data_IF_937117572457
#
_entry.id   IF_937117572457
#
_cell.length_a   1.000
_cell.length_b   1.000
_cell.length_c   1.000
_cell.angle_alpha   90.00
_cell.angle_beta   90.00
_cell.angle_gamma   90.00
#
_symmetry.space_group_name_H-M   'P 1'
#
loop_
_entity.id
_entity.type
_entity.pdbx_description
1 polymer ?
#
# COMPACT_ATOMS: atom_id res chain seq x y z
N UNK A 1 46.17 13.85 -15.80
CA UNK A 1 45.05 13.65 -16.51
C UNK A 1 43.77 12.55 -16.24
N UNK A 2 44.37 11.62 -16.10
CA UNK A 2 43.07 10.55 -15.93
C UNK A 2 42.71 10.69 -14.66
N UNK A 3 43.49 10.64 -13.00
CA UNK A 3 43.08 11.16 -11.97
C UNK A 3 41.72 11.73 -11.81
N UNK A 4 41.82 13.16 -12.05
CA UNK A 4 40.74 13.79 -12.53
C UNK A 4 39.81 13.71 -13.43
N UNK A 5 39.71 12.63 -14.18
CA UNK A 5 38.43 12.12 -15.10
C UNK A 5 37.64 10.91 -14.04
N UNK A 6 38.34 10.02 -13.50
CA UNK A 6 38.09 9.27 -12.62
C UNK A 6 36.71 10.29 -10.88
N UNK A 7 37.48 10.95 -10.81
CA UNK A 7 37.16 11.93 -9.62
C UNK A 7 35.94 12.62 -10.17
N UNK A 8 35.78 12.68 -11.33
CA UNK A 8 34.86 13.55 -12.48
C UNK A 8 33.37 12.28 -12.49
N UNK A 9 34.02 11.55 -12.61
CA UNK A 9 33.27 10.28 -12.92
C UNK A 9 32.47 10.03 -11.96
N UNK A 10 33.26 9.60 -10.73
CA UNK A 10 32.51 9.33 -9.67
C UNK A 10 31.77 10.24 -8.91
N UNK A 11 32.16 11.91 -9.12
CA UNK A 11 31.29 13.06 -8.14
C UNK A 11 29.60 12.68 -9.32
N UNK A 12 29.89 12.64 -10.82
CA UNK A 12 28.64 11.97 -11.56
C UNK A 12 27.40 10.95 -11.25
N UNK A 13 28.00 10.34 -10.52
CA UNK A 13 27.47 8.97 -10.24
C UNK A 13 27.18 9.24 -8.92
N UNK A 14 27.19 9.86 -8.20
CA UNK A 14 27.00 10.50 -6.66
C UNK A 14 25.82 11.39 -6.76
N UNK A 15 25.81 12.12 -7.98
CA UNK A 15 24.46 13.44 -8.32
C UNK A 15 23.44 12.48 -9.74
N UNK A 16 23.57 11.02 -9.49
CA UNK A 16 22.29 10.65 -9.99
C UNK A 16 21.72 9.78 -8.77
N UNK A 17 21.35 10.43 -7.57
CA UNK A 17 20.32 9.84 -6.67
C UNK A 17 19.18 9.88 -7.24
N UNK A 18 18.18 9.10 -7.63
CA UNK A 18 17.09 9.35 -8.02
C UNK A 18 16.60 9.57 -6.26
N UNK A 19 15.66 10.21 -6.03
CA UNK A 19 14.65 10.37 -5.31
C UNK A 19 13.56 9.51 -5.98
N UNK A 20 13.80 8.54 -4.97
CA UNK A 20 12.92 7.09 -4.80
C UNK A 20 11.50 7.66 -4.05
N UNK A 21 10.51 8.29 -4.30
CA UNK A 21 9.19 8.36 -3.86
C UNK A 21 8.40 7.73 -4.11
N UNK A 22 7.55 6.99 -3.44
CA UNK A 22 6.62 5.85 -3.32
C UNK A 22 5.64 6.15 -4.05
N UNK A 23 5.21 5.69 -5.33
CA UNK A 23 4.00 6.34 -5.53
C UNK A 23 2.79 5.88 -5.36
N UNK A 24 2.07 6.92 -5.70
CA UNK A 24 0.58 6.77 -5.19
C UNK A 24 -0.42 6.17 -5.75
N UNK A 25 -1.51 5.56 -5.57
CA UNK A 25 -2.47 4.62 -6.07
C UNK A 25 -3.70 4.90 -4.91
N UNK A 26 -4.38 5.90 -6.14
CA UNK A 26 -6.00 6.17 -5.60
C UNK A 26 -6.76 5.17 -5.08
N UNK A 27 -7.04 4.63 -4.31
CA UNK A 27 -8.53 3.36 -4.25
C UNK A 27 -9.14 3.71 -5.02
N UNK A 28 -9.70 4.60 -5.21
CA UNK A 28 -10.91 5.11 -5.95
C UNK A 28 -10.61 4.77 -7.47
N UNK A 29 -9.72 4.55 -7.82
CA UNK A 29 -9.30 4.14 -9.59
C UNK A 29 -9.23 2.59 -9.55
N UNK A 30 -9.28 1.70 -8.25
CA UNK A 30 -9.31 0.43 -8.58
C UNK A 30 -10.82 -0.41 -8.19
N UNK A 31 -11.65 0.57 -8.11
CA UNK A 31 -13.19 0.51 -7.65
C UNK A 31 -13.44 0.18 -6.35
N UNK A 32 -12.49 0.81 -5.13
CA UNK A 32 -13.07 0.48 -4.02
C UNK A 32 -13.99 2.01 -3.62
N UNK A 33 -14.88 1.68 -3.14
CA UNK A 33 -15.85 2.13 -2.73
C UNK A 33 -16.07 2.97 -1.44
N UNK A 34 -16.33 4.48 -1.11
CA UNK A 34 -15.67 4.62 0.68
C UNK A 34 -17.10 4.95 1.27
N UNK A 35 -18.23 4.09 0.86
CA UNK A 35 -19.84 4.37 1.45
C UNK A 35 -20.22 3.52 2.13
N UNK A 36 -18.86 2.79 2.99
CA UNK A 36 -19.28 1.84 4.11
C UNK A 36 -19.90 0.68 4.33
N UNK A 37 -20.97 0.21 2.84
CA UNK A 37 -21.50 -0.68 2.29
C UNK A 37 -20.71 -1.69 1.51
N UNK A 38 -20.53 -0.71 0.54
CA UNK A 38 -19.39 -1.82 -0.55
C UNK A 38 -18.50 -2.70 0.11
N UNK A 39 -18.60 -3.69 0.16
CA UNK A 39 -17.17 -4.97 0.13
C UNK A 39 -16.58 -4.85 -0.87
N UNK A 40 -15.20 -3.81 -0.14
CA UNK A 40 -14.31 -4.11 -0.94
C UNK A 40 -12.95 -4.82 -1.12
N UNK A 41 -13.22 -6.26 -0.80
CA UNK A 41 -11.94 -6.97 0.09
C UNK A 41 -11.54 -7.66 -1.59
N UNK A 42 -12.47 -7.75 -2.51
CA UNK A 42 -11.98 -8.12 -3.96
C UNK A 42 -11.14 -6.82 -4.42
N UNK A 43 -11.65 -5.70 -4.76
CA UNK A 43 -10.93 -4.62 -5.18
C UNK A 43 -9.36 -4.25 -4.48
N UNK A 44 -9.87 -4.57 -3.07
CA UNK A 44 -8.15 -3.45 -1.95
C UNK A 44 -7.26 -4.99 -2.51
N UNK A 45 -8.00 -6.14 -2.36
CA UNK A 45 -6.38 -7.43 -2.52
C UNK A 45 -5.87 -7.15 -4.28
N UNK A 46 -6.57 -7.09 -4.93
CA UNK A 46 -6.09 -6.49 -6.52
C UNK A 46 -5.45 -4.99 -6.84
N UNK A 47 -5.95 -4.62 -5.90
CA UNK A 47 -4.66 -2.89 -5.54
C UNK A 47 -3.68 -3.53 -5.07
N UNK A 48 -3.64 -3.79 -4.20
CA UNK A 48 -1.88 -4.75 -3.35
C UNK A 48 -0.99 -5.30 -4.18
N UNK A 49 -2.27 -6.22 -5.08
CA UNK A 49 -1.14 -7.23 -6.38
C UNK A 49 -0.73 -6.30 -7.19
N UNK A 50 -1.50 -5.36 -7.68
CA UNK A 50 -1.43 -4.50 -8.59
C UNK A 50 -0.23 -3.98 -8.62
N UNK A 51 -0.10 -2.87 -7.32
CA UNK A 51 0.86 -2.28 -7.02
C UNK A 51 2.28 -2.76 -6.16
N UNK A 52 2.51 -4.20 -5.40
CA UNK A 52 3.09 -4.70 -5.51
C UNK A 52 4.12 -5.45 -6.59
N UNK A 53 3.43 -5.71 -7.70
CA UNK A 53 3.89 -6.15 -9.50
C UNK A 53 4.33 -4.96 -9.97
N UNK A 54 3.64 -4.05 -9.89
CA UNK A 54 4.74 -2.66 -10.30
C UNK A 54 5.24 -1.68 -9.68
N UNK A 55 6.56 -2.64 -8.85
CA UNK A 55 7.89 -1.96 -8.07
C UNK A 55 7.12 -1.63 -6.84
N UNK A 56 5.68 -1.42 -6.14
CA UNK A 56 5.34 -0.77 -4.88
C UNK A 56 4.85 0.45 -5.00
N UNK A 57 4.66 0.94 -3.80
CA UNK A 57 4.17 2.17 -3.76
C UNK A 57 2.80 2.42 -2.81
N UNK A 58 1.89 3.18 -2.61
CA UNK A 58 0.92 3.59 -1.57
C UNK A 58 -0.23 3.20 -2.11
N UNK A 59 -1.10 2.58 -1.29
CA UNK A 59 -2.39 2.03 -1.91
C UNK A 59 -3.40 3.83 -0.94
N UNK A 60 -3.72 4.78 -1.97
CA UNK A 60 -4.03 5.91 -0.69
C UNK A 60 -5.77 5.67 -0.69
N UNK A 61 -6.17 5.65 0.63
CA UNK A 61 -7.34 6.00 1.02
C UNK A 61 -8.13 7.20 1.99
N UNK A 62 -9.08 8.20 0.83
CA UNK A 62 -9.12 9.14 1.35
C UNK A 62 -10.29 9.07 2.57
N UNK A 63 -10.77 10.42 2.69
CA UNK A 63 -11.76 10.61 3.41
C UNK A 63 -13.33 9.68 3.11
N UNK A 64 -13.97 8.69 3.88
CA UNK A 64 -14.95 7.76 4.12
C UNK A 64 -14.57 6.60 4.49
N UNK A 65 -15.73 5.76 4.56
CA UNK A 65 -15.53 4.33 5.26
C UNK A 65 -15.65 2.78 3.95
N UNK A 66 -14.20 2.21 4.21
CA UNK A 66 -14.33 0.99 3.47
C UNK A 66 -14.24 -0.12 4.21
N UNK A 67 -15.38 -0.53 3.90
CA UNK A 67 -16.03 -1.70 4.44
C UNK A 67 -14.88 -3.10 3.63
N UNK A 68 -14.24 -4.09 4.45
CA UNK A 68 -13.65 -5.03 4.04
C UNK A 68 -13.69 -6.37 5.11
N UNK A 69 -13.15 -7.01 4.53
CA UNK A 69 -13.11 -8.53 4.87
C UNK A 69 -11.27 -8.83 5.11
N UNK A 70 -10.94 -9.56 5.24
CA UNK A 70 -9.34 -9.94 5.57
C UNK A 70 -8.63 -9.31 3.93
N UNK A 71 -7.61 -8.99 4.19
CA UNK A 71 -6.75 -8.69 3.47
C UNK A 71 -5.38 -8.89 3.90
N UNK A 72 -4.70 -9.27 2.33
CA UNK A 72 -3.42 -9.35 2.26
C UNK A 72 -2.36 -8.24 2.00
N UNK A 73 -1.64 -7.97 2.80
CA UNK A 73 -0.29 -7.03 2.11
C UNK A 73 0.71 -7.84 1.47
N UNK A 74 1.33 -7.52 0.41
CA UNK A 74 2.42 -7.66 -0.52
C UNK A 74 3.51 -6.77 0.19
N UNK A 75 5.01 -7.01 0.00
CA UNK A 75 6.04 -6.60 -0.21
C UNK A 75 6.31 -4.75 -0.63
N UNK A 76 6.46 -4.17 -0.32
CA UNK A 76 6.89 -2.40 -1.20
C UNK A 76 5.09 -2.08 -1.40
N UNK A 77 4.39 -2.58 -0.09
CA UNK A 77 3.00 -1.89 -0.35
C UNK A 77 2.91 -1.02 0.70
N UNK A 78 2.59 -0.17 0.54
CA UNK A 78 2.16 0.78 2.11
C UNK A 78 0.24 1.01 2.06
N UNK A 79 -0.44 0.94 3.05
CA UNK A 79 -1.18 1.59 2.84
C UNK A 79 -0.96 2.91 3.39
N UNK A 80 -1.78 3.96 3.04
CA UNK A 80 -2.12 5.23 3.32
C UNK A 80 -3.20 5.76 3.74
N UNK A 81 -3.97 5.94 4.65
CA UNK A 81 -5.26 6.07 5.21
C UNK A 81 -5.00 7.58 5.62
N UNK A 82 -5.56 8.50 5.03
CA UNK A 82 -5.69 9.95 5.11
C UNK A 82 -6.68 10.46 6.07
N UNK A 83 -6.11 11.04 6.32
CA UNK A 83 -7.45 12.18 7.77
C UNK A 83 -8.86 11.76 7.10
N UNK A 84 -9.59 11.10 7.94
CA UNK A 84 -10.95 11.16 7.39
C UNK A 84 -11.57 9.17 6.81
N UNK A 85 -10.37 8.87 6.60
CA UNK A 85 -10.20 7.62 6.21
C UNK A 85 -10.83 6.51 6.96
N UNK A 86 -11.38 5.47 7.12
CA UNK A 86 -12.08 4.46 7.62
C UNK A 86 -11.38 3.19 6.82
N UNK A 87 -10.54 2.02 7.18
CA UNK A 87 -10.94 0.77 6.75
C UNK A 87 -11.61 0.01 7.53
N UNK A 88 -12.80 -0.09 6.92
CA UNK A 88 -13.89 -0.64 7.77
C UNK A 88 -14.05 -2.43 8.29
N UNK A 89 -13.46 -2.78 9.16
CA UNK A 89 -13.42 -4.54 8.98
C UNK A 89 -15.46 -5.03 9.28
N UNK A 90 -15.27 -6.15 8.31
CA UNK A 90 -16.92 -6.19 8.34
C UNK A 90 -16.89 -7.65 9.55
N UNK A 91 -18.41 -7.13 10.27
CA UNK A 91 -18.70 -7.67 11.30
C UNK A 91 -19.40 -9.39 10.66
N UNK A 92 -19.20 -9.87 9.69
CA UNK A 92 -19.50 -11.14 9.15
C UNK A 92 -18.16 -11.93 9.23
N UNK A 93 -18.47 -13.05 10.25
CA UNK A 93 -17.09 -14.15 10.35
C UNK A 93 -16.63 -14.55 8.99
N UNK A 94 -17.43 -14.57 8.01
CA UNK A 94 -17.30 -15.42 6.67
C UNK A 94 -16.61 -14.77 5.72
N UNK A 95 -16.66 -13.09 6.17
CA UNK A 95 -15.92 -12.46 5.12
C UNK A 95 -14.17 -12.34 5.15
N UNK A 96 -13.63 -13.10 6.45
CA UNK A 96 -12.33 -13.07 6.97
C UNK A 96 -11.54 -14.60 6.74
N UNK A 97 -10.84 -14.83 6.51
CA UNK A 97 -9.55 -15.87 5.97
C UNK A 97 -9.45 -16.35 7.15
N UNK A 98 -9.93 -17.98 7.28
CA UNK A 98 -10.05 -18.61 8.58
C UNK A 98 -8.53 -19.16 8.70
N UNK A 99 -7.44 -19.06 8.47
CA UNK A 99 -6.29 -19.59 7.66
C UNK A 99 -5.76 -19.66 9.54
N UNK A 100 -5.72 -19.98 10.35
CA UNK A 100 -5.13 -20.05 11.75
C UNK A 100 -5.33 -18.94 12.31
N UNK A 101 -5.43 -17.82 12.29
CA UNK A 101 -5.10 -16.54 12.63
C UNK A 101 -6.55 -15.61 12.13
N UNK A 102 -7.32 -15.15 12.62
CA UNK A 102 -7.99 -14.49 11.82
C UNK A 102 -7.78 -12.88 12.37
N UNK A 103 -7.63 -12.23 11.20
CA UNK A 103 -7.35 -10.71 10.68
C UNK A 103 -7.58 -10.21 10.01
N UNK A 104 -8.09 -9.18 9.84
CA UNK A 104 -8.32 -7.78 8.72
C UNK A 104 -7.50 -7.46 7.90
N UNK A 105 -6.03 -7.46 8.30
CA UNK A 105 -4.80 -7.19 7.78
C UNK A 105 -3.65 -8.32 8.21
N UNK A 106 -3.58 -8.61 6.94
CA UNK A 106 -2.48 -9.86 7.01
C UNK A 106 -0.89 -9.18 6.50
N UNK A 107 0.53 -9.89 7.03
CA UNK A 107 1.62 -9.43 6.82
C UNK A 107 2.37 -9.93 7.50
N UNK A 108 2.84 -11.62 6.45
CA UNK A 108 3.77 -12.59 6.54
C UNK A 108 4.75 -12.07 5.83
N UNK A 109 6.24 -12.42 6.52
CA UNK A 109 7.11 -12.38 5.28
C UNK A 109 7.40 -11.40 4.40
N UNK A 110 6.52 -10.80 4.74
CA UNK A 110 7.31 -9.39 3.84
C UNK A 110 8.03 -8.60 4.54
N UNK A 111 8.74 -7.76 3.08
CA UNK A 111 9.61 -6.48 3.46
C UNK A 111 8.73 -5.24 2.98
N UNK A 112 10.01 -3.81 3.41
CA UNK A 112 9.13 -2.58 3.15
C UNK A 112 7.37 -2.52 3.13
N UNK A 113 6.80 -2.98 4.23
CA UNK A 113 5.29 -2.50 4.58
C UNK A 113 5.25 -1.60 5.32
N UNK A 114 3.90 -1.02 4.99
CA UNK A 114 3.46 0.01 6.11
C UNK A 114 1.52 0.53 6.17
N UNK A 115 1.50 1.01 7.44
CA UNK A 115 0.76 1.12 6.95
C UNK A 115 0.47 2.81 7.88
N UNK A 116 0.39 4.10 7.34
CA UNK A 116 0.47 5.16 7.74
C UNK A 116 -0.69 5.73 7.24
N UNK A 117 -1.08 7.40 7.78
CA UNK A 117 -1.55 8.72 8.04
C UNK A 117 -2.11 8.60 8.85
N UNK A 118 -3.15 9.72 9.03
CA UNK A 118 -4.33 9.85 10.22
C UNK A 118 -5.69 8.92 10.54
N UNK A 119 -5.89 8.21 9.31
CA UNK A 119 -7.24 7.63 9.43
C UNK A 119 -7.34 6.51 10.45
N UNK A 120 -8.34 5.61 10.21
CA UNK A 120 -8.52 4.43 11.45
C UNK A 120 -8.76 3.53 10.72
N UNK A 121 -8.73 2.43 11.28
CA UNK A 121 -8.89 0.77 11.44
C UNK A 121 -10.03 0.62 12.38
#
# INVERSE_FOLDING_TARGET
>A
MKFKKRILLMLFVLLQSTAVFAKDYKASFFHIKSDGTTMNTRSIQFAIDYISKNGGGRLVFYVGRYLTGSIHLKSNVTLQLEEGAVLLGSTNPFDYDRITNTALIHARDLENVGITGKGMI
#
